data_IF_120622825760
#
_entry.id   IF_120622825760
#
_cell.length_a   1.000
_cell.length_b   1.000
_cell.length_c   1.000
_cell.angle_alpha   90.00
_cell.angle_beta   90.00
_cell.angle_gamma   90.00
#
_symmetry.space_group_name_H-M   'P 1'
#
loop_
_entity.id
_entity.type
_entity.pdbx_description
1 polymer ?
#
# COMPACT_ATOMS: atom_id res chain seq x y z
N UNK A 1 14.13 -9.09 -6.06
CA UNK A 1 13.01 -8.86 -6.41
C UNK A 1 12.21 -7.94 -6.48
N UNK A 2 12.55 -6.81 -5.49
CA UNK A 2 11.61 -5.00 -5.59
C UNK A 2 11.72 -4.22 -6.76
N UNK A 3 13.10 -4.53 -7.44
CA UNK A 3 13.77 -3.44 -8.21
C UNK A 3 12.49 -4.12 -9.63
N UNK A 4 12.14 -5.21 -9.44
CA UNK A 4 11.93 -5.54 -10.71
C UNK A 4 10.05 -5.27 -10.59
N UNK A 5 9.55 -5.29 -9.17
CA UNK A 5 8.41 -5.55 -8.77
C UNK A 5 7.60 -4.08 -9.08
N UNK A 6 8.89 -3.09 -9.05
CA UNK A 6 8.91 -1.29 -8.90
C UNK A 6 8.41 -1.02 -10.20
N UNK A 7 9.40 -1.70 -11.42
CA UNK A 7 9.17 -1.36 -12.64
C UNK A 7 7.99 -1.82 -13.38
N UNK A 8 6.97 -2.66 -12.58
CA UNK A 8 6.36 -3.05 -13.58
C UNK A 8 4.76 -3.13 -12.76
N UNK A 9 4.94 -2.42 -11.50
CA UNK A 9 3.78 -1.88 -10.65
C UNK A 9 3.09 -2.84 -10.21
N UNK A 10 4.11 -4.00 -10.00
CA UNK A 10 3.89 -5.08 -8.69
C UNK A 10 4.10 -4.76 -7.64
N UNK A 11 3.65 -5.97 -6.60
CA UNK A 11 4.21 -5.82 -5.20
C UNK A 11 5.16 -7.06 -4.99
N UNK A 12 6.16 -6.45 -4.31
CA UNK A 12 7.01 -7.29 -3.94
C UNK A 12 6.99 -7.69 -2.51
N UNK A 13 6.02 -8.62 -2.08
CA UNK A 13 6.14 -9.25 -0.52
C UNK A 13 7.45 -10.02 0.12
N UNK A 14 7.47 -10.10 1.34
CA UNK A 14 8.15 -11.00 2.15
C UNK A 14 7.06 -11.30 3.21
N UNK A 15 6.64 -12.93 3.31
CA UNK A 15 5.56 -13.80 3.86
C UNK A 15 6.63 -14.68 4.77
N UNK A 16 6.11 -14.81 6.36
CA UNK A 16 5.90 -16.21 6.42
C UNK A 16 5.91 -17.29 6.04
N UNK A 17 6.13 -18.79 5.37
CA UNK A 17 5.91 -19.88 4.41
C UNK A 17 4.55 -20.52 5.07
N UNK A 18 4.43 -20.47 6.32
CA UNK A 18 3.43 -20.66 7.56
C UNK A 18 2.13 -19.97 7.00
N UNK A 19 2.48 -18.54 6.97
CA UNK A 19 1.07 -18.01 6.32
C UNK A 19 0.82 -17.52 5.24
N UNK A 20 1.39 -18.23 3.95
CA UNK A 20 1.20 -18.61 2.72
C UNK A 20 -0.31 -18.35 1.91
N UNK A 21 -0.99 -19.40 3.00
CA UNK A 21 -2.60 -19.49 2.12
C UNK A 21 -3.24 -18.33 2.71
N UNK A 22 -3.05 -17.99 3.80
CA UNK A 22 -3.61 -16.47 4.34
C UNK A 22 -3.44 -15.33 3.65
N UNK A 23 -1.97 -15.25 3.13
CA UNK A 23 -1.54 -14.13 2.74
C UNK A 23 -1.81 -14.14 0.98
N UNK A 24 -1.76 -15.19 0.64
CA UNK A 24 -1.92 -15.33 -1.18
C UNK A 24 -3.75 -14.62 -0.94
N UNK A 25 -4.15 -15.00 -0.40
CA UNK A 25 -5.99 -14.22 0.04
C UNK A 25 -6.19 -12.61 0.05
N UNK A 26 -5.30 -11.99 1.00
CA UNK A 26 -4.89 -10.54 0.72
C UNK A 26 -4.66 -10.03 -0.49
N UNK A 27 -3.61 -10.87 -1.41
CA UNK A 27 -3.30 -10.00 -2.79
C UNK A 27 -4.37 -10.12 -3.44
N UNK A 28 -4.11 -8.92 -4.36
CA UNK A 28 -5.33 -8.73 -5.54
C UNK A 28 -5.32 -9.58 -7.00
N UNK A 29 -5.47 -11.17 -6.28
CA UNK A 29 -5.25 -12.21 -7.01
C UNK A 29 -7.03 -12.77 -7.23
N UNK A 30 -8.20 -11.96 -6.67
CA UNK A 30 -9.34 -12.31 -6.93
C UNK A 30 -9.95 -11.23 -6.91
N UNK A 31 -11.24 -10.78 -7.71
CA UNK A 31 -12.46 -9.83 -7.19
C UNK A 31 -11.40 -8.29 -7.37
N UNK A 32 -10.71 -8.24 -7.00
CA UNK A 32 -10.22 -6.43 -7.25
C UNK A 32 -8.68 -6.71 -7.75
N UNK A 33 -8.96 -6.35 -9.05
CA UNK A 33 -8.00 -7.00 -9.64
C UNK A 33 -6.91 -5.83 -10.94
N UNK A 34 -7.73 -4.92 -11.01
CA UNK A 34 -7.51 -4.09 -11.37
C UNK A 34 -6.58 -2.47 -11.07
N UNK A 35 -5.42 -3.10 -11.57
CA UNK A 35 -4.44 -1.52 -10.94
C UNK A 35 -4.66 -0.30 -11.02
N UNK A 36 -5.48 0.63 -10.38
CA UNK A 36 -5.97 2.04 -10.74
C UNK A 36 -4.69 3.18 -10.05
N UNK A 37 -3.78 2.86 -9.34
CA UNK A 37 -3.20 3.53 -9.10
C UNK A 37 -1.73 2.78 -8.51
N UNK A 38 -0.53 3.43 -8.62
CA UNK A 38 0.54 2.92 -8.13
C UNK A 38 1.33 3.68 -7.78
N UNK A 39 2.04 3.79 -6.90
CA UNK A 39 3.57 4.61 -6.21
C UNK A 39 4.80 4.04 -6.01
N UNK A 40 5.80 3.97 -5.85
CA UNK A 40 7.13 3.56 -5.08
C UNK A 40 7.62 5.08 -4.38
N UNK A 41 8.49 4.66 -3.20
CA UNK A 41 8.91 5.91 -2.56
C UNK A 41 10.04 5.38 -2.08
N UNK A 42 10.66 6.32 -1.35
CA UNK A 42 11.55 5.91 -0.36
C UNK A 42 11.41 6.94 0.68
N UNK A 43 11.60 6.38 1.83
CA UNK A 43 11.40 6.53 3.06
C UNK A 43 12.74 6.26 4.12
N UNK A 44 12.94 7.42 4.93
CA UNK A 44 14.48 7.12 6.27
C UNK A 44 13.77 7.56 7.38
N UNK A 45 13.87 6.97 8.39
CA UNK A 45 13.12 7.54 9.94
C UNK A 45 11.87 7.64 9.89
N UNK A 46 11.76 8.46 10.55
CA UNK A 46 10.18 9.67 10.43
C UNK A 46 9.96 10.35 10.09
N UNK A 47 9.23 10.74 9.66
CA UNK A 47 8.70 11.81 8.34
C UNK A 47 7.23 11.25 7.98
N UNK A 48 6.78 12.35 6.75
CA UNK A 48 5.77 13.02 6.13
C UNK A 48 5.62 12.93 4.69
N UNK A 49 5.17 12.09 3.67
CA UNK A 49 5.24 11.87 2.50
C UNK A 49 3.86 12.86 1.81
N UNK A 50 4.00 13.53 1.03
CA UNK A 50 2.63 14.03 0.21
C UNK A 50 2.70 13.26 -0.98
N UNK A 51 2.16 11.85 -1.27
CA UNK A 51 1.81 11.20 -3.10
C UNK A 51 1.22 11.92 -3.80
N UNK A 52 0.97 11.50 -5.11
CA UNK A 52 -0.05 11.60 -5.96
C UNK A 52 -0.95 11.57 -5.92
N UNK A 53 -1.70 12.31 -6.25
CA UNK A 53 -3.55 11.90 -5.84
C UNK A 53 -3.73 10.97 -6.34
N UNK A 54 -5.21 10.58 -5.39
CA UNK A 54 -5.79 9.71 -6.32
C UNK A 54 -7.18 9.78 -6.66
N UNK A 55 -7.74 9.44 -7.99
CA UNK A 55 -8.52 9.93 -8.53
C UNK A 55 -9.44 8.40 -9.18
N UNK A 56 -10.34 8.16 -8.02
CA UNK A 56 -11.09 7.18 -8.23
C UNK A 56 -12.07 7.27 -9.53
N UNK A 57 -11.94 6.04 -10.59
CA UNK A 57 -13.22 6.37 -11.60
C UNK A 57 -14.98 6.30 -11.21
N UNK A 58 -15.30 5.24 -10.01
CA UNK A 58 -16.54 5.50 -9.24
C UNK A 58 -16.10 5.33 -7.66
N UNK A 59 -17.11 5.34 -7.87
CA UNK A 59 -17.90 5.43 -6.08
C UNK A 59 -18.06 3.74 -5.61
N UNK A 60 -17.20 3.45 -4.90
CA UNK A 60 -17.18 2.20 -4.52
C UNK A 60 -15.82 1.60 -3.48
N UNK A 61 -15.79 0.02 -3.82
CA UNK A 61 -14.62 -0.13 -2.79
C UNK A 61 -13.50 -0.46 -3.23
N UNK A 62 -12.47 -0.17 -3.06
CA UNK A 62 -11.03 0.02 -3.61
C UNK A 62 -10.26 -0.74 -2.41
N UNK A 63 -9.28 -1.11 -3.20
CA UNK A 63 -8.56 -2.76 -2.22
C UNK A 63 -7.31 -1.59 -2.26
N UNK A 64 -6.63 -1.15 -1.32
CA UNK A 64 -5.39 -0.84 -1.22
C UNK A 64 -4.63 -1.47 -0.23
N UNK A 65 -3.46 -1.72 -1.19
CA UNK A 65 -2.06 -2.71 -0.80
C UNK A 65 -0.80 -1.95 -0.61
N UNK A 66 -0.09 -2.39 0.74
CA UNK A 66 1.01 -1.48 0.43
C UNK A 66 2.29 -2.41 1.31
N UNK A 67 3.18 -2.36 0.84
CA UNK A 67 4.41 -2.85 1.15
C UNK A 67 5.07 -1.75 2.31
N UNK A 68 5.90 -1.89 3.00
CA UNK A 68 6.29 -1.29 4.24
C UNK A 68 7.98 -0.99 4.94
N UNK A 69 8.38 -1.76 3.88
CA UNK A 69 9.86 -2.40 3.69
C UNK A 69 10.30 -3.08 2.56
N UNK A 70 10.98 -2.91 2.08
CA UNK A 70 12.21 -3.55 1.02
C UNK A 70 12.78 -5.29 1.02
N UNK A 71 13.24 -5.29 2.57
CA UNK A 71 13.53 -6.75 2.83
C UNK A 71 12.49 -7.72 3.80
N UNK A 72 13.24 -8.59 4.18
CA UNK A 72 12.45 -9.33 5.04
C UNK A 72 12.62 -8.94 6.10
N UNK A 73 10.95 -8.85 7.36
CA UNK A 73 11.32 -7.58 8.94
C UNK A 73 12.60 -7.84 9.29
N UNK A 74 12.69 -6.40 9.91
CA UNK A 74 13.95 -6.43 10.53
C UNK A 74 13.96 -5.99 12.06
N UNK A 75 12.40 -5.31 12.60
CA UNK A 75 12.17 -4.76 13.55
C UNK A 75 12.58 -3.29 13.60
N UNK A 76 12.72 -2.62 12.21
CA UNK A 76 12.78 -1.22 12.08
C UNK A 76 11.49 -0.86 11.85
N UNK A 77 10.27 -1.37 11.27
CA UNK A 77 9.61 -0.75 10.78
C UNK A 77 8.63 -0.40 12.69
N UNK A 78 8.21 0.62 12.72
CA UNK A 78 6.97 0.96 13.96
C UNK A 78 5.33 1.20 13.25
N UNK A 79 5.33 2.31 12.56
CA UNK A 79 4.00 2.37 12.07
C UNK A 79 4.19 3.17 10.76
N UNK A 80 2.84 2.71 10.21
CA UNK A 80 2.64 4.24 8.68
C UNK A 80 1.40 4.47 9.09
N UNK A 81 0.88 5.61 8.94
CA UNK A 81 -0.83 6.17 8.71
C UNK A 81 -0.79 6.78 7.01
N UNK A 82 -1.10 5.95 6.35
CA UNK A 82 -1.81 6.67 4.76
C UNK A 82 -3.22 7.29 5.24
N UNK A 83 -3.30 8.55 5.23
CA UNK A 83 -4.27 9.40 5.55
C UNK A 83 -4.42 9.93 3.54
N UNK A 84 -6.01 9.94 3.67
CA UNK A 84 -6.95 10.54 2.44
C UNK A 84 -7.38 11.39 2.35
N UNK A 85 -7.84 12.36 1.83
CA UNK A 85 -9.09 13.03 2.14
C UNK A 85 -9.26 13.85 1.04
N UNK A 86 -10.80 13.98 0.83
CA UNK A 86 -11.85 14.70 -0.19
C UNK A 86 -12.47 15.85 1.07
N UNK A 87 -13.13 16.91 -0.54
CA UNK A 87 -13.96 17.52 0.65
C UNK A 87 -15.21 17.16 1.60
N UNK A 88 -16.00 15.91 1.65
CA UNK A 88 -17.13 14.97 1.70
C UNK A 88 -17.20 14.32 2.91
N UNK A 89 -15.27 13.23 2.64
CA UNK A 89 -15.01 12.35 2.58
C UNK A 89 -13.03 12.22 2.97
N UNK A 90 -13.05 11.20 4.22
CA UNK A 90 -11.49 11.22 4.88
C UNK A 90 -11.31 9.37 5.18
N UNK A 91 -10.57 9.36 5.05
CA UNK A 91 -9.67 7.62 5.66
C UNK A 91 -8.44 7.71 5.89
N UNK A 92 -7.92 6.66 6.73
CA UNK A 92 -6.69 6.52 7.30
C UNK A 92 -6.50 5.07 7.50
N UNK A 93 -5.40 4.59 6.37
CA UNK A 93 -4.74 3.22 6.26
C UNK A 93 -3.56 2.93 6.97
N UNK A 94 -3.54 2.15 8.29
CA UNK A 94 -2.42 2.52 9.02
C UNK A 94 -2.17 0.99 9.17
N UNK A 95 -0.53 0.55 10.09
CA UNK A 95 0.03 -0.67 9.81
C UNK A 95 0.64 0.05 10.93
N UNK A 96 0.93 -1.30 11.53
CA UNK A 96 1.75 -1.27 12.87
C UNK A 96 2.82 -2.29 13.36
N UNK A 97 3.96 -2.22 13.63
CA UNK A 97 4.66 -3.54 14.12
C UNK A 97 4.32 -4.40 13.99
N UNK A 98 4.63 -5.68 13.72
CA UNK A 98 4.51 -7.06 13.65
C UNK A 98 4.10 -7.06 15.10
N UNK A 99 2.89 -7.87 15.70
CA UNK A 99 2.42 -8.12 16.90
C UNK A 99 1.59 -7.43 17.80
N UNK A 100 2.09 -5.78 16.92
CA UNK A 100 0.79 -4.90 17.83
C UNK A 100 -0.10 -4.24 16.87
N UNK A 101 -0.82 -5.22 16.00
CA UNK A 101 -2.06 -5.42 15.45
C UNK A 101 -3.24 -6.08 15.64
N UNK A 102 -4.26 -5.92 15.45
CA UNK A 102 -5.21 -7.30 15.41
C UNK A 102 -5.51 -8.28 13.50
N UNK A 103 -4.08 -7.32 13.04
CA UNK A 103 -3.75 -7.61 11.57
C UNK A 103 -2.92 -8.76 11.68
N UNK A 104 -3.42 -9.86 11.01
CA UNK A 104 -2.26 -10.93 10.70
C UNK A 104 -1.13 -10.29 9.47
N UNK A 105 -0.04 -9.80 10.44
CA UNK A 105 1.20 -9.29 9.31
C UNK A 105 2.42 -9.22 10.06
N UNK A 106 2.58 -10.75 9.43
CA UNK A 106 4.09 -11.51 10.01
C UNK A 106 5.00 -10.95 9.03
N UNK A 107 4.39 -9.98 8.05
CA UNK A 107 5.52 -9.93 6.93
C UNK A 107 6.02 -8.45 6.86
N UNK A 108 5.36 -8.05 5.30
CA UNK A 108 6.14 -6.38 4.54
C UNK A 108 5.11 -6.20 4.43
N UNK A 109 3.77 -6.82 4.35
CA UNK A 109 2.56 -6.21 3.29
C UNK A 109 1.20 -6.29 4.41
N UNK A 110 0.52 -5.34 3.78
CA UNK A 110 -0.88 -5.24 4.57
C UNK A 110 -1.69 -4.71 3.18
N UNK A 111 -3.26 -5.30 3.11
CA UNK A 111 -3.88 -4.80 2.12
C UNK A 111 -5.12 -4.61 3.28
N UNK A 112 -6.00 -3.44 2.58
CA UNK A 112 -7.10 -3.30 3.51
C UNK A 112 -8.03 -2.92 2.09
N UNK A 113 -9.60 -3.05 1.87
CA UNK A 113 -10.29 -2.61 1.30
C UNK A 113 -11.10 -1.51 2.08
N UNK A 114 -11.27 -0.24 1.27
CA UNK A 114 -11.89 1.15 1.69
C UNK A 114 -12.69 1.53 0.23
N UNK A 115 -13.86 2.35 0.83
CA UNK A 115 -14.57 2.60 0.61
C UNK A 115 -14.42 4.20 -0.25
N UNK A 116 -14.87 4.87 -1.50
CA UNK A 116 -13.94 5.32 -2.07
C UNK A 116 -15.55 6.22 -2.65
N UNK A 117 -15.40 7.48 -2.56
CA UNK A 117 -16.55 8.72 -3.95
C UNK A 117 -15.78 8.65 -5.01
N UNK A 118 -16.58 9.11 -6.10
CA UNK A 118 -15.80 9.98 -7.33
C UNK A 118 -15.51 11.24 -7.08
N UNK A 119 -14.80 11.45 -6.42
CA UNK A 119 -14.07 12.72 -6.06
C UNK A 119 -12.57 12.46 -5.97
N UNK A 120 -11.68 13.31 -6.26
CA UNK A 120 -10.53 13.37 -6.09
C UNK A 120 -9.91 13.18 -4.68
N UNK A 121 -8.94 12.45 -4.18
CA UNK A 121 -8.12 12.37 -2.69
C UNK A 121 -6.96 12.90 -2.97
N UNK A 122 -6.63 13.82 -1.77
CA UNK A 122 -5.50 13.94 -1.70
C UNK A 122 -4.78 13.10 -0.49
N UNK A 123 -3.65 12.60 -0.67
CA UNK A 123 -2.93 11.20 -0.14
C UNK A 123 -1.74 11.80 0.26
N UNK A 124 -1.36 11.45 1.59
CA UNK A 124 0.03 11.76 2.88
C UNK A 124 -0.08 10.20 3.28
N UNK A 125 1.11 10.22 3.44
CA UNK A 125 2.18 8.87 3.83
C UNK A 125 2.58 9.57 5.49
N UNK A 126 2.16 9.22 6.59
CA UNK A 126 2.93 9.07 8.01
C UNK A 126 4.02 8.17 8.27
N UNK A 127 4.73 8.20 8.50
CA UNK A 127 5.99 7.10 8.59
C UNK A 127 6.84 6.85 9.85
N UNK A 128 7.03 5.74 10.42
CA UNK A 128 7.83 5.99 11.53
C UNK A 128 8.84 4.89 11.22
N UNK A 129 10.14 4.65 11.19
CA UNK A 129 10.87 3.37 11.18
C UNK A 129 11.79 3.93 12.49
N UNK A 130 12.37 3.20 13.21
CA UNK A 130 13.83 2.98 14.22
C UNK A 130 15.08 3.09 13.02
N UNK A 131 16.30 3.82 13.39
CA UNK A 131 17.14 4.09 12.66
C UNK A 131 17.11 4.88 11.11
N UNK A 132 17.63 4.43 10.50
CA UNK A 132 17.92 5.71 9.00
C UNK A 132 18.23 5.18 7.99
N UNK A 133 18.14 3.41 7.85
CA UNK A 133 18.01 3.06 6.74
C UNK A 133 16.82 3.46 5.55
N UNK A 134 17.49 3.34 4.68
CA UNK A 134 16.45 3.67 3.25
C UNK A 134 15.26 2.29 3.00
N UNK A 135 13.97 2.76 3.10
CA UNK A 135 12.84 1.79 2.85
C UNK A 135 12.13 2.12 1.33
N UNK A 136 12.33 1.32 0.65
CA UNK A 136 12.07 1.42 -0.71
C UNK A 136 10.05 0.19 -0.65
N UNK A 137 9.18 1.43 -0.16
CA UNK A 137 7.56 1.36 -0.22
C UNK A 137 6.79 1.23 -1.29
N UNK A 138 6.09 0.49 -2.04
CA UNK A 138 5.19 0.30 -2.99
C UNK A 138 3.79 0.04 -2.64
N UNK A 139 3.30 1.01 -2.86
CA UNK A 139 1.63 1.83 -2.70
C UNK A 139 1.13 1.24 -3.67
N UNK A 140 -0.30 0.46 -3.89
CA UNK A 140 -0.95 0.30 -4.79
C UNK A 140 -2.73 0.08 -4.58
N UNK A 141 -3.37 0.59 -5.33
CA UNK A 141 -4.72 0.80 -5.33
C UNK A 141 -5.80 0.33 -6.74
N UNK A 142 -6.63 -0.84 -6.14
CA UNK A 142 -6.89 -1.74 -7.02
C UNK A 142 -8.56 -1.53 -7.36
N UNK A 143 -8.85 -1.59 -8.21
CA UNK A 143 -10.63 -1.62 -8.22
C UNK A 143 -11.13 -2.88 -9.31
N UNK A 144 -12.20 -3.13 -8.58
CA UNK A 144 -13.27 -4.60 -9.30
C UNK A 144 -13.57 -4.15 -10.52
N UNK A 145 -13.48 -2.85 -10.90
CA UNK A 145 -13.67 -2.99 -12.64
C UNK A 145 -12.22 -2.33 -13.45
N UNK A 146 -11.92 -2.15 -14.31
CA UNK A 146 -11.18 -2.14 -15.40
C UNK A 146 -11.49 -0.73 -15.46
N UNK A 147 -9.86 0.10 -15.98
CA UNK A 147 -9.87 1.27 -16.86
C UNK A 147 -9.02 0.98 -17.81
N UNK A 148 -9.86 2.15 -18.78
CA UNK A 148 -9.53 1.94 -20.35
C UNK A 148 -8.74 2.75 -20.38
N UNK A 149 -7.55 3.17 -19.26
CA UNK A 149 -6.02 3.42 -19.39
C UNK A 149 -4.91 2.65 -18.25
N UNK A 150 -3.63 2.45 -19.14
CA UNK A 150 -2.85 1.66 -18.30
C UNK A 150 -2.20 2.34 -17.84
N UNK A 151 -2.19 2.37 -16.04
CA UNK A 151 -1.28 2.78 -15.47
C UNK A 151 0.51 3.11 -16.18
N UNK A 152 0.67 4.42 -16.22
CA UNK A 152 2.14 4.29 -16.30
C UNK A 152 3.25 3.08 -15.63
N UNK A 153 3.83 2.79 -16.21
CA UNK A 153 5.36 2.44 -14.98
C UNK A 153 6.25 3.46 -14.49
N UNK A 154 6.61 3.17 -13.09
CA UNK A 154 7.45 4.05 -12.74
C UNK A 154 8.36 3.88 -13.12
N UNK A 155 9.63 5.10 -13.57
CA UNK A 155 10.47 4.60 -14.64
C UNK A 155 11.43 4.88 -13.25
#
# INVERSE_FOLDING_TARGET
>A
MYSVTTKTNGMGAFEPDENFWDAIGWFPISGTLYPVYATTIQVSGKGKKTLPDFYPSITGAYLIALTYQDHVPDNSFRNFNLHFVNPGDSGNFKGYQDGSSDLWDDGNYIAQSFWFLNLDYKMTLNYNYMGQDVQNLQIRIYSPFATNNWLPYND
#
